data_IF_897672495472
#
_entry.id   IF_897672495472
#
_cell.length_a   1.000
_cell.length_b   1.000
_cell.length_c   1.000
_cell.angle_alpha   90.00
_cell.angle_beta   90.00
_cell.angle_gamma   90.00
#
_symmetry.space_group_name_H-M   'P 1'
#
loop_
_entity.id
_entity.type
_entity.pdbx_description
1 polymer ?
#
# COMPACT_ATOMS: atom_id res chain seq x y z
N UNK A 1 -5.39 -1.90 25.82
CA UNK A 1 -4.34 -1.40 25.28
C UNK A 1 -3.84 -0.61 24.60
N UNK A 2 -3.36 0.86 24.97
CA UNK A 2 -3.59 2.23 23.81
C UNK A 2 -1.71 2.03 23.13
N UNK A 3 -1.06 0.90 22.93
CA UNK A 3 0.29 0.93 22.91
C UNK A 3 0.63 1.72 21.13
N UNK A 4 -0.40 0.97 20.51
CA UNK A 4 -0.30 1.43 18.92
C UNK A 4 -0.35 2.66 18.79
N UNK A 5 -1.40 3.15 19.31
CA UNK A 5 -1.95 4.79 19.23
C UNK A 5 -0.40 5.67 20.07
N UNK A 6 -0.30 5.06 21.38
CA UNK A 6 0.77 6.03 21.64
C UNK A 6 2.38 6.19 20.90
N UNK A 7 2.63 4.59 20.22
CA UNK A 7 3.57 4.57 19.16
C UNK A 7 3.84 5.46 18.37
N UNK A 8 2.62 5.76 17.83
CA UNK A 8 2.02 6.24 16.20
C UNK A 8 2.03 7.58 16.30
N UNK A 9 2.37 8.01 17.59
CA UNK A 9 2.10 9.45 18.32
C UNK A 9 4.12 9.78 18.47
N UNK A 10 4.50 8.86 19.42
CA UNK A 10 6.04 9.00 19.47
C UNK A 10 7.28 9.03 18.39
N UNK A 11 6.52 8.33 17.22
CA UNK A 11 7.57 8.05 16.40
C UNK A 11 7.90 9.61 15.30
N UNK A 12 6.99 10.07 15.10
CA UNK A 12 6.74 11.82 14.29
C UNK A 12 7.45 12.58 15.21
N UNK A 13 6.93 12.69 16.76
CA UNK A 13 8.18 13.23 17.18
C UNK A 13 9.64 12.72 17.98
N UNK A 14 9.59 11.82 17.99
CA UNK A 14 11.26 11.16 17.73
C UNK A 14 12.14 11.81 16.50
N UNK A 15 11.20 11.63 15.40
CA UNK A 15 11.96 11.68 13.84
C UNK A 15 11.57 13.09 13.41
N UNK A 16 10.80 14.27 14.34
CA UNK A 16 10.08 15.76 13.73
C UNK A 16 11.14 16.41 12.85
N UNK A 17 12.50 16.55 13.10
CA UNK A 17 13.59 17.09 12.33
C UNK A 17 13.77 16.67 11.42
N UNK A 18 13.57 15.04 11.13
CA UNK A 18 14.12 14.22 9.63
C UNK A 18 12.62 14.18 8.83
N UNK A 19 11.77 14.15 9.53
CA UNK A 19 10.33 13.51 8.63
C UNK A 19 10.24 14.53 7.61
N UNK A 20 9.46 14.40 6.42
CA UNK A 20 9.46 15.31 5.21
C UNK A 20 11.05 15.13 4.58
N UNK A 21 11.94 15.49 4.90
CA UNK A 21 13.53 15.64 4.17
C UNK A 21 14.15 14.51 4.43
N UNK A 22 14.13 13.16 4.62
CA UNK A 22 15.31 12.40 4.81
C UNK A 22 14.49 10.96 5.12
N UNK A 23 13.91 10.57 6.29
CA UNK A 23 12.44 9.71 6.37
C UNK A 23 11.32 9.71 6.17
N UNK A 24 10.63 9.22 5.74
CA UNK A 24 8.97 9.17 5.84
C UNK A 24 8.31 7.90 6.90
N UNK A 25 7.62 8.05 8.02
CA UNK A 25 7.53 7.04 8.85
C UNK A 25 6.01 6.78 8.95
N UNK A 26 5.55 5.54 8.26
CA UNK A 26 4.14 5.17 8.46
C UNK A 26 3.87 4.00 10.19
N UNK A 27 3.34 4.12 10.63
CA UNK A 27 3.00 3.46 12.24
C UNK A 27 4.55 3.03 12.50
N UNK A 28 4.89 1.38 12.13
CA UNK A 28 6.59 1.35 12.80
C UNK A 28 7.59 1.07 11.54
N UNK A 29 6.94 1.55 10.45
CA UNK A 29 7.47 1.36 9.58
C UNK A 29 8.64 3.04 8.93
N UNK A 30 9.67 2.23 8.53
CA UNK A 30 10.54 3.99 8.36
C UNK A 30 10.97 3.41 6.71
N UNK A 31 11.10 4.97 6.00
CA UNK A 31 11.45 4.43 4.56
C UNK A 31 13.01 5.68 4.84
N UNK A 32 14.05 5.33 4.67
CA UNK A 32 14.90 6.59 4.40
C UNK A 32 14.99 6.54 2.96
N UNK A 33 15.08 7.98 2.22
CA UNK A 33 15.75 8.41 1.26
C UNK A 33 16.68 9.47 0.85
N UNK A 34 17.48 9.34 -0.35
CA UNK A 34 18.68 10.24 -0.46
C UNK A 34 18.68 10.86 -2.17
N UNK A 35 19.05 11.12 -2.33
CA UNK A 35 18.92 11.29 -3.86
C UNK A 35 20.59 10.60 -4.47
N UNK A 36 21.50 10.42 -3.80
CA UNK A 36 22.50 9.63 -4.16
C UNK A 36 22.79 8.68 -2.99
N UNK A 37 23.41 7.48 -3.34
CA UNK A 37 24.43 6.48 -2.15
C UNK A 37 24.64 7.25 -1.22
N UNK A 38 25.33 8.02 -1.32
CA UNK A 38 26.11 8.69 -0.32
C UNK A 38 25.27 9.55 1.11
N UNK A 39 24.59 10.02 0.37
CA UNK A 39 23.29 11.12 0.85
C UNK A 39 22.17 10.01 1.43
N UNK A 40 21.82 8.65 1.22
CA UNK A 40 21.27 7.91 1.28
C UNK A 40 21.63 7.26 3.00
N UNK A 41 23.34 7.20 2.82
CA UNK A 41 23.39 6.53 3.24
C UNK A 41 23.87 7.17 4.59
N UNK A 42 24.31 9.12 4.37
CA UNK A 42 24.21 9.78 5.46
C UNK A 42 23.05 9.71 6.54
N UNK A 43 21.72 10.01 5.61
CA UNK A 43 20.91 10.07 5.93
C UNK A 43 20.05 8.41 7.24
N UNK A 44 20.41 7.55 6.86
CA UNK A 44 20.44 6.03 7.32
C UNK A 44 21.69 6.47 8.36
N UNK A 45 22.66 7.20 8.73
CA UNK A 45 23.74 6.93 9.64
C UNK A 45 22.98 8.31 10.76
N UNK A 46 22.50 9.47 10.20
CA UNK A 46 21.56 10.50 11.51
C UNK A 46 20.30 9.81 11.85
N UNK A 47 19.38 9.08 11.20
CA UNK A 47 18.38 8.35 12.07
C UNK A 47 18.19 6.86 12.50
N UNK A 48 19.50 5.89 12.56
CA UNK A 48 20.36 5.10 13.41
C UNK A 48 20.67 5.84 15.00
N UNK A 49 21.53 6.83 14.71
CA UNK A 49 21.98 7.66 15.57
C UNK A 49 20.58 7.94 16.47
N UNK A 50 19.75 8.57 15.97
CA UNK A 50 18.39 9.28 16.56
C UNK A 50 17.82 8.27 17.15
N UNK A 51 17.37 6.18 16.78
CA UNK A 51 17.16 5.46 17.31
C UNK A 51 18.01 5.00 18.55
N UNK A 52 19.74 5.12 18.44
CA UNK A 52 20.33 4.50 19.38
C UNK A 52 19.78 5.60 20.58
N UNK A 53 20.14 6.97 20.41
CA UNK A 53 19.56 8.16 21.37
C UNK A 53 18.13 8.04 22.57
N UNK A 54 17.32 7.24 21.65
CA UNK A 54 15.90 7.10 22.13
C UNK A 54 15.50 5.71 22.46
N UNK A 55 16.81 4.94 22.65
CA UNK A 55 16.64 3.40 23.06
C UNK A 55 15.82 2.94 21.83
N UNK A 56 15.27 3.20 20.73
CA UNK A 56 14.40 2.23 19.48
C UNK A 56 14.89 1.64 19.01
N UNK A 57 14.85 0.26 19.39
CA UNK A 57 14.83 -1.00 18.38
C UNK A 57 14.39 -1.43 17.62
N UNK A 58 15.23 -1.90 16.66
CA UNK A 58 15.17 -2.06 15.59
C UNK A 58 14.78 -3.72 15.06
N UNK A 59 13.81 -4.15 14.18
CA UNK A 59 13.76 -5.15 13.80
C UNK A 59 14.81 -5.89 12.74
N UNK A 60 15.93 -6.12 12.73
CA UNK A 60 16.71 -5.54 11.18
C UNK A 60 16.38 -7.05 10.45
N UNK A 61 15.92 -7.94 10.70
CA UNK A 61 15.23 -9.14 9.75
C UNK A 61 14.54 -8.45 9.10
N UNK A 62 13.68 -7.22 9.23
CA UNK A 62 12.51 -7.16 8.47
C UNK A 62 13.09 -5.99 7.58
N UNK A 63 14.19 -5.02 8.06
CA UNK A 63 15.04 -4.18 7.32
C UNK A 63 15.64 -4.42 6.07
N UNK A 64 15.43 -3.78 4.93
CA UNK A 64 16.14 -4.39 3.83
C UNK A 64 16.98 -2.21 3.48
N UNK A 65 18.08 -2.61 3.36
CA UNK A 65 19.19 -1.83 3.31
C UNK A 65 19.89 -1.19 1.74
N UNK A 66 19.81 -0.35 1.44
CA UNK A 66 20.71 0.09 0.30
C UNK A 66 20.27 -0.70 -1.14
N UNK A 67 18.52 -0.19 -1.01
CA UNK A 67 17.85 -0.87 -2.11
C UNK A 67 17.67 0.01 -3.29
N UNK A 68 17.58 -0.30 -4.66
CA UNK A 68 16.94 0.15 -5.47
C UNK A 68 15.61 0.32 -5.49
N UNK A 69 14.82 -0.92 -5.42
CA UNK A 69 13.70 -0.92 -4.87
C UNK A 69 13.23 -1.82 -4.12
N UNK A 70 11.80 -1.01 -3.34
CA UNK A 70 11.48 -2.24 -2.52
C UNK A 70 10.01 -2.35 -2.25
N UNK A 71 9.34 -3.00 -1.31
CA UNK A 71 7.60 -2.76 -1.20
C UNK A 71 7.70 -2.41 0.33
N UNK A 72 7.14 -1.22 -0.25
CA UNK A 72 6.66 0.11 0.77
C UNK A 72 5.48 0.16 1.03
N UNK A 73 4.25 -0.08 2.18
CA UNK A 73 3.01 -0.56 2.56
C UNK A 73 2.21 -1.50 1.28
N UNK A 74 2.70 -1.93 0.41
CA UNK A 74 2.31 -2.76 -0.28
C UNK A 74 2.39 -2.24 -1.56
N UNK A 75 3.19 -1.35 -1.77
CA UNK A 75 3.32 -0.71 -3.20
C UNK A 75 5.01 -1.49 -3.21
N UNK A 76 5.08 -1.05 -4.71
CA UNK A 76 6.26 -1.50 -5.00
C UNK A 76 7.13 -0.04 -5.56
N UNK A 77 7.60 0.42 -5.02
CA UNK A 77 8.65 1.54 -5.15
C UNK A 77 10.17 1.78 -5.41
N UNK A 78 10.35 2.29 -6.54
CA UNK A 78 11.45 2.37 -7.54
C UNK A 78 11.65 3.57 -8.25
N UNK A 79 13.20 3.84 -8.87
CA UNK A 79 13.42 5.11 -9.57
C UNK A 79 12.66 5.50 -10.58
N UNK A 80 11.40 4.45 -11.01
CA UNK A 80 10.74 4.78 -11.89
C UNK A 80 9.07 5.05 -11.17
N UNK A 81 9.08 4.97 -10.25
CA UNK A 81 7.64 5.58 -9.31
C UNK A 81 7.07 4.16 -8.69
N UNK A 82 5.82 4.65 -8.32
CA UNK A 82 5.02 3.65 -7.67
C UNK A 82 4.47 2.77 -8.55
N UNK A 83 4.36 0.95 -8.27
CA UNK A 83 4.15 0.55 -9.07
C UNK A 83 2.64 -0.62 -7.94
N UNK A 84 1.90 -1.14 -8.92
CA UNK A 84 1.20 -2.02 -7.78
C UNK A 84 2.16 -3.66 -7.31
N UNK A 85 2.16 -4.15 -6.38
CA UNK A 85 2.72 -5.42 -5.51
C UNK A 85 2.72 -6.28 -6.56
N UNK A 86 3.59 -6.92 -7.04
CA UNK A 86 3.47 -8.53 -7.54
C UNK A 86 2.75 -9.39 -7.09
N UNK A 87 3.03 -9.79 -6.49
CA UNK A 87 2.47 -10.78 -5.15
C UNK A 87 1.04 -10.42 -5.03
N UNK A 88 0.60 -8.94 -4.83
CA UNK A 88 -0.62 -8.39 -4.80
C UNK A 88 -1.37 -8.59 -6.09
N UNK A 89 -0.64 -8.44 -7.07
CA UNK A 89 -1.54 -8.54 -8.77
C UNK A 89 -1.62 -10.18 -8.74
N UNK A 90 -0.92 -11.16 -8.78
CA UNK A 90 -0.94 -12.40 -8.73
C UNK A 90 -2.28 -13.15 -8.05
N UNK A 91 -2.21 -12.40 -6.73
CA UNK A 91 -3.70 -13.12 -5.66
C UNK A 91 -4.82 -12.50 -6.56
N UNK A 92 -4.69 -11.03 -7.19
CA UNK A 92 -6.11 -10.49 -8.06
C UNK A 92 -6.32 -11.29 -9.18
N UNK A 93 -5.38 -11.61 -10.04
CA UNK A 93 -5.20 -12.25 -10.91
C UNK A 93 -5.96 -14.16 -10.81
N UNK A 94 -5.78 -14.63 -10.05
CA UNK A 94 -6.21 -15.52 -9.57
C UNK A 94 -7.53 -15.88 -8.59
N UNK A 95 -8.14 -14.44 -8.93
CA UNK A 95 -9.54 -14.26 -7.86
C UNK A 95 -10.65 -14.60 -9.38
N UNK A 96 -11.75 -15.50 -8.78
CA UNK A 96 -12.72 -15.85 -9.67
C UNK A 96 -13.78 -15.11 -9.54
N UNK A 97 -14.57 -14.99 -10.58
CA UNK A 97 -16.38 -13.95 -10.34
C UNK A 97 -16.95 -14.27 -8.70
N UNK A 98 -16.97 -13.31 -8.01
CA UNK A 98 -17.39 -12.96 -7.17
C UNK A 98 -18.71 -13.68 -6.72
N UNK A 99 -19.61 -14.77 -6.08
CA UNK A 99 -20.41 -15.99 -5.82
C UNK A 99 -21.28 -15.12 -4.83
N UNK A 100 -21.24 -14.40 -4.04
CA UNK A 100 -21.75 -14.25 -2.50
C UNK A 100 -21.05 -12.53 -2.53
N UNK A 101 -21.99 -11.55 -1.48
CA UNK A 101 -21.04 -10.38 -0.55
C UNK A 101 -19.96 -10.77 -0.25
N UNK A 102 -19.68 -11.16 0.22
CA UNK A 102 -18.12 -11.61 0.71
C UNK A 102 -17.06 -11.78 -0.21
N UNK A 103 -17.64 -12.01 -0.99
CA UNK A 103 -16.79 -12.32 -2.69
C UNK A 103 -16.10 -11.12 -2.66
N UNK A 104 -17.32 -10.02 -3.36
CA UNK A 104 -17.40 -8.77 -4.02
C UNK A 104 -16.75 -7.59 -2.99
N UNK A 105 -16.82 -7.84 -1.61
CA UNK A 105 -15.94 -7.25 -0.40
C UNK A 105 -14.53 -7.16 -0.42
N UNK A 106 -14.46 -8.86 -0.41
CA UNK A 106 -12.66 -8.86 -0.46
C UNK A 106 -12.10 -8.67 -2.15
N UNK A 107 -12.94 -8.53 -3.06
CA UNK A 107 -12.25 -8.03 -4.35
C UNK A 107 -12.37 -6.50 -4.18
N UNK A 108 -13.20 -5.84 -4.45
CA UNK A 108 -13.28 -4.14 -3.93
C UNK A 108 -12.43 -4.11 -2.94
N UNK A 109 -12.06 -4.81 -1.36
CA UNK A 109 -11.19 -4.32 -0.78
C UNK A 109 -9.52 -4.61 -1.18
N UNK A 110 -9.17 -4.96 -2.36
CA UNK A 110 -8.20 -5.43 -3.20
C UNK A 110 -7.72 -4.40 -3.51
N UNK A 111 -8.87 -4.43 -4.60
CA UNK A 111 -8.63 -3.66 -5.82
C UNK A 111 -8.70 -1.90 -5.54
N UNK A 112 -9.85 -1.26 -4.43
CA UNK A 112 -9.69 -0.33 -3.59
C UNK A 112 -8.65 0.24 -2.62
N UNK A 113 -7.40 -0.48 -2.25
CA UNK A 113 -6.37 -0.63 -1.96
C UNK A 113 -5.68 0.21 -3.45
N UNK A 114 -5.92 -0.29 -4.72
CA UNK A 114 -4.89 0.53 -5.79
C UNK A 114 -5.81 1.22 -6.44
N UNK A 115 -6.87 1.68 -6.13
CA UNK A 115 -7.90 2.66 -6.55
C UNK A 115 -6.81 3.52 -7.88
N UNK A 116 -5.90 4.25 -7.39
CA UNK A 116 -5.28 5.27 -7.58
C UNK A 116 -4.99 5.56 -9.03
N UNK A 117 -4.49 3.75 -9.42
CA UNK A 117 -3.99 3.59 -10.72
C UNK A 117 -5.18 2.84 -11.59
N UNK A 118 -6.09 3.30 -11.55
CA UNK A 118 -7.74 3.14 -11.92
C UNK A 118 -8.29 4.31 -12.34
N UNK A 119 -7.94 4.95 -13.71
CA UNK A 119 -8.77 6.18 -13.80
C UNK A 119 -10.33 5.77 -13.89
N UNK A 120 -11.07 6.58 -13.19
CA UNK A 120 -12.78 6.35 -13.35
C UNK A 120 -12.97 5.07 -12.73
N UNK A 121 -12.31 4.66 -11.63
CA UNK A 121 -11.97 3.65 -10.59
C UNK A 121 -13.97 3.46 -9.92
N UNK A 122 -14.63 4.80 -9.61
CA UNK A 122 -15.70 4.70 -9.04
C UNK A 122 -16.86 4.56 -10.12
N UNK A 123 -16.76 4.86 -11.12
CA UNK A 123 -17.65 4.67 -12.51
C UNK A 123 -17.79 3.04 -12.46
N UNK A 124 -16.82 2.88 -12.64
CA UNK A 124 -16.10 1.21 -13.23
C UNK A 124 -17.06 -0.09 -11.92
N UNK A 125 -16.35 0.77 -10.55
CA UNK A 125 -16.79 -0.31 -9.44
C UNK A 125 -18.77 -0.33 -9.03
N UNK A 126 -19.12 0.89 -9.67
CA UNK A 126 -20.20 1.23 -9.49
C UNK A 126 -21.64 0.07 -9.04
N UNK A 127 -21.66 -0.94 -10.22
CA UNK A 127 -22.48 -2.31 -10.24
C UNK A 127 -21.73 -3.21 -9.18
N UNK A 128 -20.83 -3.62 -8.89
CA UNK A 128 -20.49 -4.38 -7.79
C UNK A 128 -20.42 -3.73 -6.48
N UNK A 129 -20.33 -2.69 -6.77
CA UNK A 129 -21.07 -1.45 -4.95
C UNK A 129 -22.05 -1.52 -4.76
N UNK A 130 -23.32 -1.06 -5.54
CA UNK A 130 -24.39 -1.45 -5.56
C UNK A 130 -24.71 -2.81 -4.84
N UNK A 131 -24.38 -4.01 -4.99
CA UNK A 131 -24.78 -5.34 -4.71
C UNK A 131 -24.00 -5.47 -2.86
N UNK A 132 -23.55 -4.27 -2.34
CA UNK A 132 -23.15 -4.13 -1.30
C UNK A 132 -23.97 -3.06 -0.20
N UNK A 133 -24.98 -3.05 -1.02
CA UNK A 133 -26.31 -2.00 -0.40
C UNK A 133 -27.32 -2.60 0.49
N UNK A 134 -27.66 -2.02 1.22
CA UNK A 134 -28.98 -2.96 2.48
C UNK A 134 -30.10 -3.06 1.69
N UNK A 135 -30.48 -4.57 1.96
CA UNK A 135 -31.91 -4.71 0.65
C UNK A 135 -31.72 -5.10 -0.22
N UNK A 136 -30.66 -5.19 -0.80
CA UNK A 136 -30.49 -5.48 -2.61
C UNK A 136 -30.01 -6.93 -2.80
N UNK A 137 -31.26 -7.42 -3.67
CA UNK A 137 -30.61 -9.01 -3.51
C UNK A 137 -29.49 -9.02 -4.49
N UNK A 138 -28.78 -10.10 -4.32
CA UNK A 138 -27.45 -10.68 -4.87
C UNK A 138 -27.49 -11.36 -6.17
N UNK A 139 -27.86 -10.14 -7.68
CA UNK A 139 -27.44 -10.81 -9.08
C UNK A 139 -26.57 -10.08 -9.27
N UNK A 140 -25.63 -11.05 -9.81
CA UNK A 140 -24.14 -10.85 -10.07
C UNK A 140 -24.52 -11.01 -11.81
N UNK A 141 -25.02 -9.91 -12.29
CA UNK A 141 -25.24 -9.59 -13.61
C UNK A 141 -24.39 -9.78 -14.79
N UNK A 142 -24.36 -9.14 -15.94
CA UNK A 142 -23.39 -9.00 -17.50
C UNK A 142 -22.71 -7.21 -16.59
N UNK A 143 -23.73 -6.50 -16.03
CA UNK A 143 -22.73 -5.03 -15.78
C UNK A 143 -21.54 -5.41 -14.85
N UNK A 144 -21.77 -6.15 -14.01
CA UNK A 144 -20.90 -7.20 -12.76
C UNK A 144 -20.09 -7.36 -13.30
N UNK A 145 -20.14 -8.65 -14.22
CA UNK A 145 -19.07 -9.17 -14.68
C UNK A 145 -18.19 -8.78 -15.55
N UNK A 146 -18.46 -7.56 -16.47
CA UNK A 146 -17.94 -6.13 -17.26
C UNK A 146 -16.73 -5.60 -16.38
N UNK A 147 -17.83 -5.12 -15.03
CA UNK A 147 -16.95 -4.04 -14.03
C UNK A 147 -15.37 -4.81 -13.45
N UNK A 148 -15.82 -6.38 -12.71
CA UNK A 148 -15.18 -7.25 -12.65
C UNK A 148 -13.39 -7.03 -13.55
N UNK A 149 -14.25 -7.76 -15.21
CA UNK A 149 -12.90 -8.10 -15.75
C UNK A 149 -12.18 -7.02 -15.81
N UNK A 150 -12.90 -5.96 -15.79
CA UNK A 150 -12.25 -4.31 -16.70
C UNK A 150 -11.06 -3.48 -15.35
N UNK A 151 -11.79 -4.32 -14.14
CA UNK A 151 -10.80 -3.72 -12.54
C UNK A 151 -9.74 -4.43 -12.81
N UNK A 152 -9.81 -6.12 -12.89
CA UNK A 152 -9.32 -6.91 -12.77
C UNK A 152 -7.94 -6.92 -13.87
N UNK A 153 -8.22 -6.32 -14.89
CA UNK A 153 -7.33 -6.29 -16.19
C UNK A 153 -6.74 -4.87 -15.92
N UNK A 154 -7.14 -4.29 -15.05
CA UNK A 154 -6.19 -2.56 -15.07
C UNK A 154 -5.55 -3.28 -13.90
N UNK A 155 -5.76 -3.60 -13.03
CA UNK A 155 -5.16 -4.04 -11.74
C UNK A 155 -3.67 -5.02 -11.85
N UNK A 156 -3.87 -6.07 -13.26
CA UNK A 156 -2.96 -6.69 -13.48
C UNK A 156 -1.95 -6.14 -14.52
N UNK A 157 -2.44 -4.88 -15.49
CA UNK A 157 -1.59 -3.93 -16.41
C UNK A 157 -1.33 -2.47 -15.94
N UNK A 158 -1.78 -2.60 -14.11
CA UNK A 158 -1.42 -1.50 -13.55
C UNK A 158 -0.09 -0.24 -14.59
N UNK A 159 -0.41 1.10 -14.58
CA UNK A 159 1.07 1.47 -15.00
C UNK A 159 1.37 2.44 -13.98
N UNK A 160 2.93 2.49 -13.84
CA UNK A 160 3.77 3.52 -12.95
C UNK A 160 3.18 4.65 -13.14
N UNK A 161 2.96 4.89 -11.26
CA UNK A 161 2.67 6.59 -10.95
C UNK A 161 3.34 7.15 -10.45
#
# INVERSE_FOLDING_TARGET
>A
CNAPATFQRCMPAIFSYFCEKIVEVFMDNFSIYGTSFDDCLSNLDRVLQGCEETNLVLNWEKCHFMVNEGIVLGHKISKRGIEVDKAKGDAIEKMSCPKDIKGIRSFLGHAGFYRRFIKEFSKISRPLTNLLQKYVPFVFDDDCVEAFVILKKALISAPIV
#
